data_IF_602241894104
#
_entry.id   IF_602241894104
#
_cell.length_a   1.000
_cell.length_b   1.000
_cell.length_c   1.000
_cell.angle_alpha   90.00
_cell.angle_beta   90.00
_cell.angle_gamma   90.00
#
_symmetry.space_group_name_H-M   'P 1'
#
loop_
_entity.id
_entity.type
_entity.pdbx_description
1 polymer ?
#
# COMPACT_ATOMS: atom_id res chain seq x y z
N UNK A 1 -5.25 0.15 -17.55
CA UNK A 1 -4.20 0.92 -18.91
C UNK A 1 -2.73 0.78 -17.64
N UNK A 2 -1.65 0.69 -18.33
CA UNK A 2 -0.64 -0.22 -17.67
C UNK A 2 0.24 1.01 -16.44
N UNK A 3 0.32 0.86 -15.89
CA UNK A 3 0.78 1.46 -14.76
C UNK A 3 1.91 1.60 -14.73
N UNK A 4 3.00 2.38 -14.92
CA UNK A 4 4.83 2.27 -14.85
C UNK A 4 4.87 2.29 -13.78
N UNK A 5 5.32 1.43 -13.04
CA UNK A 5 5.25 1.13 -11.60
C UNK A 5 7.08 1.43 -11.38
N UNK A 6 7.56 2.15 -10.75
CA UNK A 6 9.15 2.02 -10.61
C UNK A 6 9.58 0.35 -9.78
N UNK A 7 10.60 0.06 -9.33
CA UNK A 7 10.30 -1.30 -9.46
C UNK A 7 10.71 -1.33 -7.05
N UNK A 8 10.82 0.12 -6.55
CA UNK A 8 10.68 0.46 -5.32
C UNK A 8 9.22 0.31 -4.86
N UNK A 9 8.62 1.08 -5.99
CA UNK A 9 6.85 1.30 -5.65
C UNK A 9 6.19 -0.40 -5.39
N UNK A 10 6.95 -1.11 -7.09
CA UNK A 10 6.15 -2.81 -6.84
C UNK A 10 6.58 -3.25 -5.50
N UNK A 11 8.07 -3.15 -5.45
CA UNK A 11 8.71 -3.83 -3.99
C UNK A 11 7.56 -3.85 -2.50
N UNK A 12 7.37 -2.33 -2.45
CA UNK A 12 6.36 -1.75 -1.34
C UNK A 12 4.96 -2.01 -1.53
N UNK A 13 4.40 -2.52 -2.56
CA UNK A 13 3.12 -2.53 -2.66
C UNK A 13 2.97 -4.41 -2.70
N UNK A 14 3.57 -4.93 -3.08
CA UNK A 14 3.99 -6.89 -2.72
C UNK A 14 4.22 -6.90 -1.26
N UNK A 15 4.70 -6.10 -0.66
CA UNK A 15 5.36 -6.13 1.11
C UNK A 15 3.97 -5.91 1.78
N UNK A 16 3.09 -4.80 1.11
CA UNK A 16 2.05 -4.07 1.79
C UNK A 16 0.98 -5.36 1.71
N UNK A 17 0.70 -6.22 0.33
CA UNK A 17 -0.14 -7.20 0.40
C UNK A 17 0.09 -8.16 1.18
N UNK A 18 1.58 -8.36 1.26
CA UNK A 18 1.94 -9.55 1.94
C UNK A 18 1.55 -9.87 3.48
N UNK A 19 1.99 -8.49 4.23
CA UNK A 19 1.38 -8.41 5.48
C UNK A 19 -0.04 -8.57 4.94
N UNK A 20 -1.07 -8.04 4.38
CA UNK A 20 -2.61 -7.91 4.67
C UNK A 20 -2.81 -9.33 4.19
N UNK A 21 -2.14 -9.93 3.69
CA UNK A 21 -2.98 -11.20 3.74
C UNK A 21 -2.28 -12.09 4.73
N UNK A 22 -0.94 -12.21 4.89
CA UNK A 22 -0.30 -12.89 6.63
C UNK A 22 -1.37 -12.40 7.80
N UNK A 23 -1.87 -11.14 7.84
CA UNK A 23 -2.41 -10.49 9.38
C UNK A 23 -4.12 -10.54 8.75
N UNK A 24 -4.51 -11.50 7.61
CA UNK A 24 -5.78 -11.99 7.41
C UNK A 24 -6.31 -10.70 7.63
N UNK A 25 -6.23 -9.39 7.23
CA UNK A 25 -7.07 -7.84 7.11
C UNK A 25 -7.68 -7.62 6.24
N UNK A 26 -7.82 -8.04 5.23
CA UNK A 26 -8.76 -8.70 3.91
C UNK A 26 -10.35 -9.01 4.61
N UNK A 27 -9.87 -9.99 5.91
CA UNK A 27 -11.63 -10.22 6.16
C UNK A 27 -11.75 -9.71 7.36
N UNK A 28 -11.77 -8.38 7.96
CA UNK A 28 -11.98 -7.75 8.60
C UNK A 28 -13.14 -6.94 8.47
N UNK A 29 -13.54 -5.81 7.40
CA UNK A 29 -13.93 -4.95 7.14
C UNK A 29 -14.23 -4.94 5.46
N UNK A 30 -15.51 -4.67 4.89
CA UNK A 30 -15.88 -4.07 3.45
C UNK A 30 -14.13 -3.49 3.12
N UNK A 31 -14.28 -2.01 3.53
CA UNK A 31 -12.84 -1.32 3.15
C UNK A 31 -11.79 -2.09 3.17
N UNK A 32 -11.19 -3.11 3.67
CA UNK A 32 -9.91 -3.78 3.77
C UNK A 32 -9.59 -5.29 2.64
N UNK A 33 -11.55 -5.21 2.42
CA UNK A 33 -11.47 -6.90 1.25
C UNK A 33 -11.26 -5.52 -0.06
N UNK A 34 -11.85 -4.29 -0.13
CA UNK A 34 -11.81 -3.75 -1.67
C UNK A 34 -9.95 -3.25 -1.50
N UNK A 35 -9.65 -2.65 -0.58
CA UNK A 35 -8.49 -2.14 -0.35
C UNK A 35 -7.50 -2.67 -0.93
N UNK A 36 -7.44 -4.63 -0.23
CA UNK A 36 -6.61 -5.55 -0.78
C UNK A 36 -6.92 -5.69 -2.44
N UNK A 37 -7.89 -6.04 -2.62
CA UNK A 37 -8.28 -5.82 -4.05
C UNK A 37 -7.99 -4.90 -5.42
N UNK A 38 -7.98 -3.43 -4.88
CA UNK A 38 -7.28 -2.14 -5.01
C UNK A 38 -6.12 -2.30 -5.34
N UNK A 39 -5.27 -3.26 -4.47
CA UNK A 39 -3.85 -3.27 -4.29
C UNK A 39 -3.35 -4.05 -5.53
N UNK A 40 -3.96 -5.10 -5.67
CA UNK A 40 -3.67 -5.99 -6.80
C UNK A 40 -3.54 -5.74 -7.66
N UNK A 41 -5.34 -4.70 -7.93
CA UNK A 41 -4.99 -4.02 -9.69
C UNK A 41 -3.80 -3.61 -9.80
N UNK A 42 -3.43 -2.51 -8.84
CA UNK A 42 -2.24 -1.39 -8.88
C UNK A 42 -1.30 -2.16 -9.57
N UNK A 43 -0.61 -3.50 -8.69
CA UNK A 43 -0.14 -4.27 -8.98
C UNK A 43 0.71 -5.04 -10.60
N UNK A 44 -0.73 -5.30 -10.58
CA UNK A 44 -0.75 -6.04 -12.26
C UNK A 44 -1.15 -4.82 -13.27
N UNK A 45 -1.09 -3.07 -12.92
CA UNK A 45 -1.22 -2.35 -13.50
C UNK A 45 -2.56 -2.35 -14.68
N UNK A 46 -3.36 -2.82 -14.08
CA UNK A 46 -5.12 -2.36 -14.79
C UNK A 46 -6.03 -1.90 -14.24
N UNK A 47 -5.67 -1.55 -12.54
CA UNK A 47 -6.11 -0.36 -11.68
C UNK A 47 -7.27 0.79 -12.15
N UNK A 48 -8.44 0.60 -11.70
CA UNK A 48 -9.23 1.86 -12.58
C UNK A 48 -8.77 3.12 -11.32
N UNK A 49 -9.33 4.12 -11.87
CA UNK A 49 -8.92 5.33 -11.53
C UNK A 49 -9.36 5.59 -9.76
N UNK A 50 -10.55 4.72 -9.37
CA UNK A 50 -11.06 4.81 -8.60
C UNK A 50 -10.57 3.63 -7.37
N UNK A 51 -9.56 2.53 -7.95
CA UNK A 51 -8.93 1.62 -7.36
C UNK A 51 -7.42 2.39 -7.00
N UNK A 52 -7.25 3.58 -7.59
CA UNK A 52 -6.07 3.80 -7.75
C UNK A 52 -5.93 4.94 -6.51
N UNK A 53 -7.45 5.63 -6.53
CA UNK A 53 -7.54 7.06 -5.95
C UNK A 53 -7.93 5.98 -3.74
N UNK A 54 -8.15 5.01 -4.21
CA UNK A 54 -8.71 4.01 -2.60
C UNK A 54 -7.06 4.09 -2.46
N UNK A 55 -6.47 3.52 -3.36
CA UNK A 55 -4.92 3.00 -2.44
C UNK A 55 -4.36 4.31 -1.90
N UNK A 56 -4.32 5.19 -2.76
CA UNK A 56 -3.17 6.47 -2.41
C UNK A 56 -4.10 7.03 -1.10
N UNK A 57 -5.25 6.95 -0.85
CA UNK A 57 -5.89 7.87 0.28
C UNK A 57 -5.94 6.24 1.29
N UNK A 58 -6.35 5.36 1.66
CA UNK A 58 -5.98 4.58 2.31
C UNK A 58 -5.02 4.58 3.13
N UNK A 59 -3.71 4.10 1.91
CA UNK A 59 -1.95 4.16 3.09
C UNK A 59 -1.64 5.54 3.64
N UNK A 60 -2.07 6.03 3.13
CA UNK A 60 -2.47 7.94 3.74
C UNK A 60 -2.77 7.76 5.34
N UNK A 61 -3.89 7.67 5.26
CA UNK A 61 -5.54 7.54 6.30
C UNK A 61 -5.47 6.39 6.74
N UNK A 62 -6.33 5.50 6.65
CA UNK A 62 -7.02 4.76 7.59
C UNK A 62 -5.60 3.00 7.60
N UNK A 63 -5.33 3.15 6.49
CA UNK A 63 -3.81 2.29 7.02
C UNK A 63 -2.63 2.50 7.68
N UNK A 64 -2.32 3.72 7.47
CA UNK A 64 -1.53 4.23 8.63
C UNK A 64 -1.79 4.68 9.96
N UNK A 65 -3.35 4.86 9.91
CA UNK A 65 -3.94 5.40 11.34
C UNK A 65 -3.70 3.94 12.25
N UNK A 66 -4.83 2.80 11.50
CA UNK A 66 -5.20 1.92 12.25
C UNK A 66 -4.52 0.35 12.02
N UNK A 67 -3.99 0.47 10.82
CA UNK A 67 -3.32 -0.61 10.87
C UNK A 67 -1.43 -0.87 10.72
N UNK A 68 -0.61 0.38 10.68
CA UNK A 68 0.60 0.42 10.77
C UNK A 68 1.33 -0.49 11.53
N UNK A 69 1.07 -0.29 13.06
CA UNK A 69 1.12 -0.88 14.05
C UNK A 69 1.14 -2.91 13.62
N UNK A 70 0.29 -3.52 12.85
CA UNK A 70 0.41 -5.16 12.41
C UNK A 70 0.86 -4.97 11.37
N UNK A 71 1.91 -4.10 10.82
CA UNK A 71 2.50 -4.65 9.53
C UNK A 71 3.84 -5.40 10.25
N UNK A 72 4.48 -6.46 9.63
CA UNK A 72 5.33 -6.82 10.20
C UNK A 72 6.66 -6.01 9.35
N UNK A 73 7.72 -5.60 10.07
CA UNK A 73 8.95 -5.47 9.22
C UNK A 73 10.33 -5.71 9.84
N UNK A 74 11.43 -6.01 9.66
CA UNK A 74 12.41 -6.87 10.25
C UNK A 74 13.14 -5.95 10.99
N UNK A 75 12.98 -6.21 12.47
CA UNK A 75 13.59 -6.12 13.45
C UNK A 75 15.34 -5.08 13.22
N UNK A 76 15.90 -4.99 11.97
CA UNK A 76 17.40 -4.80 12.02
C UNK A 76 16.86 -3.54 10.89
N UNK A 77 16.02 -3.36 10.41
CA UNK A 77 15.20 -2.07 9.73
C UNK A 77 14.77 -1.17 10.61
N UNK A 78 14.04 -1.78 12.26
CA UNK A 78 13.26 -1.15 12.84
C UNK A 78 13.88 -0.13 13.91
N UNK A 79 15.35 -0.83 13.53
CA UNK A 79 16.32 -0.99 15.27
C UNK A 79 17.34 0.93 14.23
N UNK A 80 16.90 0.76 13.17
CA UNK A 80 17.87 1.71 12.01
C UNK A 80 16.92 2.83 11.79
N UNK A 81 15.43 2.46 11.88
CA UNK A 81 14.56 3.71 11.15
C UNK A 81 13.15 2.99 11.68
N UNK A 82 12.92 3.58 12.98
CA UNK A 82 11.82 3.28 13.98
C UNK A 82 10.47 3.14 13.20
N UNK A 83 9.99 4.04 12.40
CA UNK A 83 8.67 4.25 11.75
C UNK A 83 8.88 3.84 10.29
N UNK A 84 9.69 3.27 10.18
CA UNK A 84 9.83 2.68 8.69
C UNK A 84 8.29 2.22 7.99
N UNK A 85 7.87 1.37 8.79
CA UNK A 85 6.39 1.28 8.38
C UNK A 85 5.35 2.29 7.74
N UNK A 86 5.60 3.42 8.36
CA UNK A 86 4.52 4.23 7.85
C UNK A 86 5.29 5.43 6.98
N UNK A 87 7.03 5.44 6.75
CA UNK A 87 7.43 6.01 5.66
C UNK A 87 7.22 5.25 4.11
N UNK A 88 7.17 3.65 4.39
CA UNK A 88 6.91 2.58 2.90
C UNK A 88 5.51 3.04 2.67
N UNK A 89 4.35 3.29 3.94
CA UNK A 89 2.67 3.92 3.12
C UNK A 89 2.66 5.04 2.65
N UNK A 90 3.55 5.88 3.26
CA UNK A 90 3.61 7.09 2.73
C UNK A 90 4.40 7.59 1.33
N UNK A 91 5.62 6.86 1.38
CA UNK A 91 6.53 7.02 -0.21
C UNK A 91 4.90 5.86 -1.09
N UNK A 92 4.48 4.55 -0.91
CA UNK A 92 3.27 4.48 -1.78
C UNK A 92 2.79 5.11 -2.27
N UNK A 93 1.73 6.26 -1.69
CA UNK A 93 0.50 7.36 -1.07
C UNK A 93 1.65 8.01 -2.61
N UNK A 94 2.33 8.59 -2.17
CA UNK A 94 2.97 9.73 -3.10
C UNK A 94 3.55 9.13 -4.20
N UNK A 95 4.32 8.31 -4.40
CA UNK A 95 4.49 8.09 -6.10
C UNK A 95 3.02 7.29 -6.86
N UNK A 96 2.23 6.72 -6.07
CA UNK A 96 1.09 6.79 -6.93
C UNK A 96 0.14 7.64 -7.36
N UNK A 97 0.15 8.86 -5.68
CA UNK A 97 -0.62 10.48 -6.44
C UNK A 97 0.34 11.05 -8.04
N UNK A 98 1.71 10.79 -7.36
CA UNK A 98 2.68 11.38 -8.60
C UNK A 98 2.30 10.85 -10.17
N UNK A 99 1.74 9.12 -9.98
CA UNK A 99 1.60 8.44 -11.37
C UNK A 99 0.15 9.28 -12.06
N UNK A 100 -0.43 9.36 -10.88
CA UNK A 100 -1.81 9.39 -10.85
C UNK A 100 -1.94 11.13 -11.55
N UNK A 101 -1.48 12.13 -11.36
CA UNK A 101 -0.97 13.65 -11.80
C UNK A 101 -0.68 13.71 -13.04
N UNK A 102 -0.09 12.73 -13.20
CA UNK A 102 0.91 12.68 -14.35
C UNK A 102 0.70 12.50 -15.81
N UNK A 103 -0.72 12.49 -15.20
CA UNK A 103 -1.68 11.56 -16.83
C UNK A 103 -2.73 12.76 -17.20
#
# INVERSE_FOLDING_TARGET
MPIQMTDRLRENLSWLVSNWETKQLQHISSFNEEFHAAILSVLVGNASRAELDLVIEGTRGKVADSYAHLLAVEPERIAKEPFIALRILGDISTELAQIANSR
#
